data_IF_614099268004
#
_entry.id   IF_614099268004
#
_cell.length_a   1.000
_cell.length_b   1.000
_cell.length_c   1.000
_cell.angle_alpha   90.00
_cell.angle_beta   90.00
_cell.angle_gamma   90.00
#
_symmetry.space_group_name_H-M   'P 1'
#
loop_
_entity.id
_entity.type
_entity.pdbx_description
1 polymer ?
#
# COMPACT_ATOMS: atom_id res chain seq x y z
N UNK A 1 21.38 -24.12 -39.16
CA UNK A 1 21.94 -22.99 -38.99
C UNK A 1 21.06 -21.58 -39.91
N UNK A 2 19.94 -22.10 -40.58
CA UNK A 2 19.79 -21.34 -41.80
C UNK A 2 18.18 -20.95 -40.70
N UNK A 3 17.84 -21.43 -40.07
CA UNK A 3 16.08 -21.23 -38.92
C UNK A 3 16.58 -20.19 -38.21
N UNK A 4 18.03 -20.46 -37.46
CA UNK A 4 18.55 -19.33 -36.03
C UNK A 4 18.85 -18.17 -36.99
N UNK A 5 19.67 -18.34 -38.12
CA UNK A 5 19.71 -16.42 -38.82
C UNK A 5 18.37 -15.66 -38.95
N UNK A 6 17.20 -16.46 -39.52
CA UNK A 6 15.88 -16.08 -39.41
C UNK A 6 15.46 -15.28 -38.22
N UNK A 7 15.38 -16.21 -37.57
CA UNK A 7 15.53 -15.83 -35.57
C UNK A 7 15.98 -14.28 -35.06
N UNK A 8 17.10 -13.66 -35.98
CA UNK A 8 17.70 -12.93 -35.85
C UNK A 8 16.87 -11.71 -36.13
N UNK A 9 16.15 -10.83 -34.76
CA UNK A 9 15.65 -9.40 -35.22
C UNK A 9 16.03 -8.57 -35.07
N UNK A 10 17.30 -8.57 -35.09
CA UNK A 10 18.90 -7.08 -34.94
C UNK A 10 19.00 -7.47 -35.92
N UNK A 11 18.78 -8.07 -37.43
CA UNK A 11 19.37 -7.89 -38.48
C UNK A 11 19.21 -6.70 -39.12
N UNK A 12 20.36 -5.79 -39.41
CA UNK A 12 20.88 -4.92 -40.54
C UNK A 12 20.60 -4.88 -41.86
N UNK A 13 19.85 -3.85 -41.99
CA UNK A 13 19.39 -3.27 -43.55
C UNK A 13 21.33 -3.22 -44.52
N UNK A 14 21.05 -3.77 -45.57
CA UNK A 14 22.52 -2.97 -45.95
C UNK A 14 21.79 -2.00 -47.16
N UNK A 15 22.33 -0.95 -46.89
CA UNK A 15 22.18 0.33 -47.29
C UNK A 15 23.38 0.59 -48.56
N UNK A 16 23.58 -0.72 -49.39
CA UNK A 16 24.38 -0.43 -50.58
C UNK A 16 23.73 -0.56 -51.76
N UNK A 17 22.84 0.37 -52.56
CA UNK A 17 22.27 0.16 -53.93
C UNK A 17 22.59 0.17 -54.71
N UNK A 18 23.71 -0.81 -55.27
CA UNK A 18 24.18 -1.57 -56.12
C UNK A 18 23.00 -2.60 -56.52
N UNK A 19 22.29 -3.27 -55.88
CA UNK A 19 21.28 -4.08 -56.01
C UNK A 19 20.20 -3.37 -55.66
N UNK A 20 18.95 -3.69 -56.29
CA UNK A 20 17.64 -3.54 -56.01
C UNK A 20 17.14 -3.99 -54.78
N UNK A 21 17.56 -5.45 -54.74
CA UNK A 21 17.07 -5.56 -53.48
C UNK A 21 17.88 -5.50 -52.00
N UNK A 22 16.98 -5.02 -50.96
CA UNK A 22 17.51 -4.93 -49.89
C UNK A 22 18.33 -6.27 -49.22
N UNK A 23 19.13 -6.63 -49.11
CA UNK A 23 19.77 -7.61 -48.18
C UNK A 23 19.56 -7.41 -46.81
N UNK A 24 18.98 -7.24 -46.15
CA UNK A 24 18.87 -7.62 -44.29
C UNK A 24 19.90 -8.88 -44.11
N UNK A 25 21.22 -8.14 -43.72
CA UNK A 25 22.14 -9.26 -42.78
C UNK A 25 22.09 -8.94 -41.40
N UNK A 26 21.17 -10.73 -41.21
CA UNK A 26 21.26 -11.15 -40.37
C UNK A 26 22.43 -12.03 -39.57
N UNK A 27 22.70 -12.53 -38.53
CA UNK A 27 23.70 -13.03 -38.25
C UNK A 27 23.75 -14.66 -37.47
N UNK A 28 23.88 -15.89 -37.29
CA UNK A 28 23.76 -16.72 -36.51
C UNK A 28 24.24 -16.51 -34.74
N UNK A 29 24.58 -15.65 -34.44
CA UNK A 29 25.15 -14.91 -33.55
C UNK A 29 23.73 -13.89 -33.01
N UNK A 30 23.29 -12.90 -33.53
CA UNK A 30 22.59 -12.42 -33.86
C UNK A 30 20.82 -12.97 -33.50
N UNK A 31 20.57 -13.85 -33.84
CA UNK A 31 19.84 -14.99 -33.71
C UNK A 31 19.88 -16.01 -32.46
N UNK A 32 20.89 -16.41 -32.35
CA UNK A 32 21.09 -17.17 -30.84
C UNK A 32 20.11 -16.10 -29.69
N UNK A 33 20.94 -14.61 -29.71
CA UNK A 33 20.62 -13.95 -28.75
C UNK A 33 19.55 -13.00 -28.81
N UNK A 34 18.83 -12.85 -30.11
CA UNK A 34 17.51 -12.90 -29.81
C UNK A 34 16.81 -14.11 -29.29
N UNK A 35 16.81 -14.99 -29.47
CA UNK A 35 16.08 -16.04 -28.93
C UNK A 35 16.59 -16.13 -27.70
N UNK A 36 17.70 -15.81 -26.99
CA UNK A 36 17.64 -15.56 -25.26
C UNK A 36 17.14 -14.97 -25.16
N UNK A 37 17.17 -13.23 -25.43
CA UNK A 37 16.38 -12.42 -24.85
C UNK A 37 15.17 -12.80 -25.00
N UNK A 38 14.72 -12.97 -25.94
CA UNK A 38 13.24 -13.08 -25.81
C UNK A 38 12.29 -14.45 -24.97
N UNK A 39 13.07 -15.03 -24.44
CA UNK A 39 13.09 -16.42 -23.93
C UNK A 39 12.95 -15.87 -22.58
N UNK A 40 13.87 -14.84 -22.07
CA UNK A 40 14.52 -15.18 -20.92
C UNK A 40 13.12 -13.64 -20.53
N UNK A 41 13.09 -12.89 -21.37
CA UNK A 41 11.94 -11.57 -21.14
C UNK A 41 10.56 -12.14 -20.83
N UNK A 42 9.92 -12.99 -22.19
CA UNK A 42 8.83 -13.97 -21.87
C UNK A 42 8.59 -14.90 -20.48
N UNK A 43 9.56 -15.89 -20.13
CA UNK A 43 9.98 -16.81 -18.52
C UNK A 43 10.09 -14.98 -17.59
N UNK A 44 10.44 -14.17 -17.84
CA UNK A 44 10.36 -13.16 -16.60
C UNK A 44 8.90 -12.32 -16.25
N UNK A 45 8.50 -12.27 -17.80
CA UNK A 45 7.11 -11.80 -17.66
C UNK A 45 5.66 -12.55 -17.03
N UNK A 46 5.94 -14.14 -17.77
CA UNK A 46 5.21 -15.23 -17.18
C UNK A 46 5.40 -15.16 -15.43
N UNK A 47 6.84 -15.00 -15.02
CA UNK A 47 6.86 -15.15 -13.48
C UNK A 47 6.46 -13.82 -12.94
N UNK A 48 5.94 -12.45 -13.11
CA UNK A 48 5.62 -11.67 -12.46
C UNK A 48 4.26 -11.32 -12.56
N UNK A 49 3.67 -11.75 -13.84
CA UNK A 49 2.02 -12.26 -13.76
C UNK A 49 2.03 -13.32 -12.71
N UNK A 50 2.34 -14.63 -12.74
CA UNK A 50 1.89 -15.46 -11.21
C UNK A 50 2.35 -14.73 -10.06
N UNK A 51 3.29 -13.88 -9.65
CA UNK A 51 3.74 -13.47 -8.71
C UNK A 51 2.35 -12.76 -8.28
N UNK A 52 2.00 -11.65 -9.14
CA UNK A 52 0.98 -10.54 -8.93
C UNK A 52 -0.48 -11.43 -9.23
N UNK A 53 -0.41 -12.45 -9.83
CA UNK A 53 -2.29 -13.50 -10.11
C UNK A 53 -2.19 -13.62 -8.21
N UNK A 54 -0.89 -14.44 -7.96
CA UNK A 54 -1.24 -14.81 -6.48
C UNK A 54 -0.86 -14.22 -4.99
N UNK A 55 -0.88 -12.79 -5.14
CA UNK A 55 -1.06 -11.52 -4.55
C UNK A 55 0.65 -11.65 -3.61
N UNK A 56 1.35 -12.07 -4.22
CA UNK A 56 2.97 -12.88 -3.84
C UNK A 56 3.83 -11.08 -3.43
N UNK A 57 2.98 -10.21 -4.62
CA UNK A 57 3.57 -8.81 -4.51
C UNK A 57 2.94 -7.92 -3.36
N UNK A 58 4.21 -7.36 -2.58
CA UNK A 58 3.45 -6.67 -1.54
C UNK A 58 2.85 -5.42 -1.76
N UNK A 59 1.68 -5.30 -1.11
CA UNK A 59 0.81 -4.00 -1.11
C UNK A 59 1.31 -2.35 -0.59
N UNK A 60 1.31 -1.69 -0.93
CA UNK A 60 2.02 -0.12 -0.84
C UNK A 60 0.77 0.05 0.23
N UNK A 61 1.65 0.40 1.44
CA UNK A 61 0.23 0.62 2.83
C UNK A 61 0.96 2.55 3.10
N UNK A 62 -0.09 3.15 3.00
CA UNK A 62 0.15 4.78 3.39
C UNK A 62 -0.35 5.10 4.31
N UNK A 63 -0.03 5.85 5.31
CA UNK A 63 -0.68 5.75 6.87
C UNK A 63 -0.78 7.29 7.08
N UNK A 64 -2.10 7.82 6.50
CA UNK A 64 -1.90 9.71 7.03
C UNK A 64 -3.10 9.76 8.26
N UNK A 65 -2.42 10.24 9.21
CA UNK A 65 -3.28 10.94 10.54
C UNK A 65 -3.51 11.95 9.96
N UNK A 66 -5.00 12.23 9.94
CA UNK A 66 -6.19 13.46 9.69
C UNK A 66 -7.04 14.09 11.12
N UNK A 67 -6.72 15.20 10.70
CA UNK A 67 -7.66 15.98 11.46
C UNK A 67 -9.26 15.87 11.52
N UNK A 68 -10.53 14.55 11.96
CA UNK A 68 -11.84 14.34 11.24
C UNK A 68 -12.67 15.70 11.70
N UNK A 69 -13.20 16.34 11.17
CA UNK A 69 -14.32 17.70 12.06
C UNK A 69 -15.20 16.68 12.09
N UNK A 70 -15.87 15.70 11.87
CA UNK A 70 -16.97 14.60 12.44
C UNK A 70 -16.11 13.16 11.93
N UNK A 71 -16.32 12.44 13.52
CA UNK A 71 -16.39 10.90 13.27
C UNK A 71 -17.73 10.47 14.28
N UNK A 72 -17.71 9.32 13.88
CA UNK A 72 -19.05 8.79 14.54
C UNK A 72 -18.60 7.12 14.83
N UNK A 73 -18.94 6.96 15.67
CA UNK A 73 -18.68 4.70 16.17
C UNK A 73 -19.75 4.61 16.94
N UNK A 74 -20.45 3.55 15.75
CA UNK A 74 -21.92 2.94 16.71
C UNK A 74 -21.10 1.26 16.75
N UNK A 75 -21.37 0.93 17.72
CA UNK A 75 -21.27 -0.20 18.19
C UNK A 75 -22.60 -0.84 18.34
N UNK A 76 -23.08 -2.16 17.43
CA UNK A 76 -24.58 -2.76 17.71
C UNK A 76 -23.94 -4.04 17.79
N UNK A 77 -24.57 -4.80 18.86
CA UNK A 77 -24.22 -5.78 19.09
C UNK A 77 -23.06 -6.25 19.77
N UNK A 78 -21.68 -5.72 19.64
CA UNK A 78 -20.08 -5.76 20.28
C UNK A 78 -20.18 -5.21 21.88
N UNK A 79 -20.11 -5.48 22.44
CA UNK A 79 -19.81 -4.76 24.09
C UNK A 79 -18.39 -4.33 23.72
N UNK A 80 -18.16 -2.87 24.02
CA UNK A 80 -16.49 -2.33 23.20
C UNK A 80 -16.31 -2.04 25.04
N UNK A 81 -17.36 -1.76 25.78
CA UNK A 81 -16.98 -1.98 27.58
C UNK A 81 -17.89 -2.71 28.38
N UNK A 82 -16.81 -3.60 28.85
CA UNK A 82 -17.28 -4.79 29.91
C UNK A 82 -16.69 -4.22 31.31
N UNK A 83 -17.42 -4.65 32.26
CA UNK A 83 -16.59 -4.34 33.83
C UNK A 83 -17.60 -5.29 34.90
N UNK A 84 -16.85 -5.49 35.74
CA UNK A 84 -17.62 -6.78 36.85
C UNK A 84 -16.40 -6.52 38.14
N UNK A 85 -17.12 -7.22 38.82
CA UNK A 85 -16.57 -7.35 40.44
C UNK A 85 -15.48 -8.40 40.50
N UNK A 86 -14.52 -7.97 41.19
CA UNK A 86 -13.55 -9.60 40.88
C UNK A 86 -14.14 -9.83 42.56
N UNK A 87 -14.32 -11.44 42.39
CA UNK A 87 -14.73 -11.79 43.75
C UNK A 87 -13.71 -13.10 44.00
N UNK A 88 -12.90 -12.54 44.88
CA UNK A 88 -11.79 -13.20 45.09
C UNK A 88 -11.76 -14.75 46.27
N UNK A 89 -12.64 -14.75 46.50
CA UNK A 89 -13.52 -15.52 47.99
C UNK A 89 -15.11 -15.67 47.59
N UNK A 90 -14.94 -16.86 48.09
CA UNK A 90 -16.79 -17.38 47.84
C UNK A 90 -17.27 -16.40 49.54
N UNK A 91 -18.41 -16.03 49.31
CA UNK A 91 -18.89 -15.38 50.33
C UNK A 91 -18.77 -13.92 50.22
N UNK A 92 -17.54 -13.25 49.18
CA UNK A 92 -17.68 -11.93 49.28
C UNK A 92 -19.08 -11.68 48.38
N UNK A 93 -19.81 -10.60 48.44
CA UNK A 93 -21.16 -10.39 47.94
C UNK A 93 -20.56 -8.99 46.92
N UNK A 94 -21.08 -9.43 45.42
CA UNK A 94 -21.09 -8.71 44.20
C UNK A 94 -21.63 -7.71 44.64
N UNK A 95 -21.24 -6.25 44.47
CA UNK A 95 -21.84 -5.07 44.53
C UNK A 95 -22.93 -4.50 43.58
N UNK A 96 -23.30 -5.40 42.45
CA UNK A 96 -23.81 -4.79 41.18
C UNK A 96 -25.18 -6.15 40.45
N UNK A 97 -25.33 -6.49 42.18
CA UNK A 97 -26.58 -7.28 42.41
C UNK A 97 -27.95 -6.88 41.87
N UNK A 98 -28.72 -7.02 40.82
CA UNK A 98 -30.17 -6.42 40.59
C UNK A 98 -30.72 -6.68 41.75
N UNK A 99 -30.67 -7.40 43.02
CA UNK A 99 -31.43 -6.92 44.25
C UNK A 99 -30.31 -7.12 45.51
N UNK A 100 -30.52 -6.50 46.24
CA UNK A 100 -29.79 -5.90 47.34
C UNK A 100 -28.43 -5.34 46.59
N UNK A 101 -28.64 -4.39 45.54
CA UNK A 101 -27.46 -3.38 45.04
C UNK A 101 -26.84 -2.55 45.81
N UNK A 102 -25.59 -2.51 46.14
CA UNK A 102 -24.61 -1.62 46.78
C UNK A 102 -24.11 -0.31 45.85
N UNK A 103 -23.27 -0.90 44.74
CA UNK A 103 -22.96 -0.27 43.92
C UNK A 103 -23.51 0.36 42.69
N UNK A 104 -24.30 1.17 42.05
CA UNK A 104 -24.69 0.80 40.61
C UNK A 104 -24.20 1.92 40.09
N UNK A 105 -23.74 1.22 38.55
CA UNK A 105 -23.08 1.96 37.25
C UNK A 105 -24.42 2.77 36.61
N UNK A 106 -24.04 3.85 36.34
CA UNK A 106 -24.94 5.14 35.23
C UNK A 106 -24.54 5.61 34.94
N UNK A 107 -25.05 5.36 33.33
CA UNK A 107 -24.67 5.92 32.14
C UNK A 107 -25.16 7.58 31.88
N UNK A 108 -24.51 8.12 31.49
CA UNK A 108 -25.39 9.82 31.13
C UNK A 108 -24.30 9.75 29.82
N UNK A 109 -25.12 10.44 28.75
CA UNK A 109 -24.61 11.25 27.48
C UNK A 109 -24.26 12.39 27.89
N UNK A 110 -23.34 13.03 27.29
CA UNK A 110 -22.94 14.58 27.60
C UNK A 110 -22.94 14.95 26.08
N UNK A 111 -24.12 15.82 25.58
CA UNK A 111 -24.70 15.98 24.10
C UNK A 111 -23.83 17.36 24.03
N UNK A 112 -23.08 18.08 23.17
CA UNK A 112 -22.60 19.67 23.43
C UNK A 112 -22.01 20.32 24.39
N UNK A 113 -21.23 19.58 25.25
CA UNK A 113 -21.52 19.92 26.75
C UNK A 113 -22.14 20.22 27.95
N UNK A 114 -23.68 19.60 27.43
CA UNK A 114 -24.93 19.62 28.25
C UNK A 114 -24.45 18.00 28.65
N UNK A 115 -25.16 17.58 29.62
CA UNK A 115 -25.02 16.03 30.24
C UNK A 115 -26.78 16.17 30.24
N UNK A 116 -26.98 14.82 29.52
CA UNK A 116 -28.41 14.20 29.45
C UNK A 116 -28.85 13.89 30.88
N UNK A 117 -30.05 13.43 30.70
CA UNK A 117 -30.42 12.37 32.19
C UNK A 117 -29.78 11.17 32.32
N UNK A 118 -29.21 10.70 33.62
CA UNK A 118 -28.97 9.36 33.81
C UNK A 118 -29.55 8.23 33.68
N UNK A 119 -28.82 7.09 33.05
CA UNK A 119 -29.57 6.05 32.98
C UNK A 119 -28.98 4.76 33.89
N UNK A 120 -29.44 4.32 34.17
CA UNK A 120 -29.30 2.78 35.08
C UNK A 120 -28.28 1.76 33.82
N UNK A 121 -26.79 1.15 34.29
CA UNK A 121 -26.79 0.45 33.57
C UNK A 121 -26.46 -1.30 33.61
N UNK A 122 -27.71 -1.48 35.18
CA UNK A 122 -27.98 -2.57 35.77
C UNK A 122 -29.07 -3.81 34.53
N UNK A 123 -28.18 -4.09 33.73
CA UNK A 123 -29.37 -5.09 33.01
C UNK A 123 -30.11 -6.46 33.60
N UNK A 124 -30.90 -7.05 33.05
CA UNK A 124 -31.47 -7.91 33.86
C UNK A 124 -31.01 -9.22 33.46
N UNK A 125 -30.16 -9.37 32.48
CA UNK A 125 -29.58 -10.45 31.69
C UNK A 125 -27.98 -10.95 32.83
N UNK A 126 -28.20 -11.70 33.33
CA UNK A 126 -26.71 -12.44 33.99
C UNK A 126 -26.07 -13.00 33.23
N UNK A 127 -25.48 -12.41 32.59
CA UNK A 127 -23.72 -13.14 31.88
C UNK A 127 -22.89 -12.47 33.16
N UNK A 128 -22.01 -14.11 33.33
CA UNK A 128 -21.44 -14.52 34.58
C UNK A 128 -19.93 -13.89 33.59
N UNK A 129 -19.45 -12.89 34.54
CA UNK A 129 -17.99 -12.93 34.41
C UNK A 129 -17.02 -13.86 34.54
N UNK A 130 -15.69 -14.09 34.09
CA UNK A 130 -14.68 -14.94 34.37
C UNK A 130 -14.98 -15.12 36.02
N UNK A 131 -15.21 -14.04 36.87
CA UNK A 131 -15.10 -13.92 38.38
C UNK A 131 -16.66 -13.94 39.23
N UNK A 132 -16.97 -14.62 38.62
CA UNK A 132 -18.68 -15.47 39.01
C UNK A 132 -19.56 -14.20 39.93
N UNK A 133 -19.11 -13.01 39.14
CA UNK A 133 -20.10 -11.61 39.24
C UNK A 133 -20.52 -11.40 37.77
N UNK A 134 -21.58 -10.57 38.22
CA UNK A 134 -22.56 -10.02 37.04
C UNK A 134 -21.82 -8.74 35.93
N UNK A 135 -21.59 -9.36 35.12
CA UNK A 135 -20.83 -8.86 33.73
C UNK A 135 -21.83 -7.42 33.20
N UNK A 136 -20.76 -6.26 33.30
CA UNK A 136 -21.95 -5.29 32.78
C UNK A 136 -21.13 -4.54 32.27
N UNK A 137 -22.30 -4.03 30.81
CA UNK A 137 -21.79 -3.73 29.44
C UNK A 137 -22.88 -2.74 28.70
N UNK A 138 -22.09 -1.78 28.02
CA UNK A 138 -23.06 -0.99 27.26
C UNK A 138 -24.04 -1.24 25.85
N UNK A 139 -24.92 -1.15 26.00
CA UNK A 139 -25.49 -1.76 24.59
C UNK A 139 -25.89 -1.03 23.45
N UNK A 140 -25.82 -0.43 22.50
CA UNK A 140 -26.01 0.42 21.34
C UNK A 140 -24.88 1.63 21.47
N UNK A 141 -23.76 1.53 22.08
CA UNK A 141 -22.76 2.78 22.20
C UNK A 141 -23.00 3.43 20.81
N UNK A 142 -23.12 4.43 21.19
CA UNK A 142 -23.02 5.34 20.17
C UNK A 142 -22.58 6.86 20.40
N UNK A 143 -20.82 7.03 19.92
CA UNK A 143 -20.20 8.04 20.31
C UNK A 143 -20.27 8.55 18.83
N UNK A 144 -19.91 10.37 19.17
CA UNK A 144 -19.57 10.98 18.28
C UNK A 144 -18.65 12.53 18.35
N UNK A 145 -17.87 12.91 17.62
CA UNK A 145 -16.56 13.46 17.77
C UNK A 145 -17.27 14.62 16.84
N UNK A 146 -17.52 15.88 16.87
CA UNK A 146 -17.67 17.04 15.95
C UNK A 146 -16.77 18.23 15.87
N UNK A 147 -15.92 18.49 15.42
CA UNK A 147 -15.36 19.98 15.31
C UNK A 147 -16.05 21.72 15.19
N UNK A 148 -17.33 21.29 14.70
CA UNK A 148 -18.51 22.83 14.77
C UNK A 148 -17.82 22.94 12.89
N UNK A 149 -17.31 22.23 12.72
CA UNK A 149 -17.23 22.41 10.83
C UNK A 149 -18.68 22.10 10.25
N UNK A 150 -19.84 21.46 10.14
CA UNK A 150 -20.67 21.17 9.45
C UNK A 150 -21.76 21.39 10.98
N UNK A 151 -22.63 22.39 10.47
CA UNK A 151 -23.82 22.90 11.27
C UNK A 151 -24.77 21.65 10.88
N UNK A 152 -25.00 20.53 10.20
CA UNK A 152 -25.75 19.63 9.79
C UNK A 152 -25.63 18.75 10.72
N UNK A 153 -24.46 18.51 11.22
CA UNK A 153 -24.41 17.18 12.06
C UNK A 153 -24.00 17.66 13.35
N UNK A 154 -24.78 18.48 13.82
CA UNK A 154 -24.15 19.23 14.95
C UNK A 154 -23.77 18.65 16.49
N UNK A 155 -23.58 17.72 16.92
CA UNK A 155 -23.83 17.04 17.97
C UNK A 155 -22.61 16.03 18.16
N UNK A 156 -21.03 16.82 19.64
CA UNK A 156 -20.45 16.08 19.73
C UNK A 156 -21.35 15.28 21.35
N UNK A 157 -21.22 13.59 21.08
CA UNK A 157 -21.80 12.85 21.71
C UNK A 157 -20.57 12.01 22.93
N UNK A 158 -20.15 12.68 23.94
CA UNK A 158 -19.51 12.04 24.68
C UNK A 158 -20.19 10.78 25.16
N UNK A 159 -19.85 9.83 26.22
CA UNK A 159 -20.28 9.17 27.40
C UNK A 159 -19.71 9.33 28.73
N UNK A 160 -20.30 9.33 29.82
CA UNK A 160 -20.03 9.25 30.99
C UNK A 160 -20.25 8.31 31.67
N UNK A 161 -19.25 7.35 32.66
CA UNK A 161 -20.19 5.97 33.02
C UNK A 161 -19.59 6.71 34.44
N UNK A 162 -20.51 6.41 35.59
CA UNK A 162 -20.12 6.97 36.91
C UNK A 162 -20.91 5.91 37.92
N UNK A 163 -19.54 5.72 38.77
CA UNK A 163 -19.88 4.22 39.70
C UNK A 163 -20.47 5.15 41.27
N UNK A 164 -21.58 4.89 41.80
CA UNK A 164 -22.09 5.62 43.37
C UNK A 164 -22.93 4.77 43.78
N UNK A 165 -23.07 5.54 44.96
CA UNK A 165 -23.81 3.86 45.94
C UNK A 165 -25.59 4.14 45.66
N UNK A 166 -26.14 2.89 45.63
CA UNK A 166 -27.25 2.83 44.99
C UNK A 166 -28.42 3.91 45.33
N UNK A 167 -29.00 4.02 44.15
CA UNK A 167 -29.99 5.00 44.43
C UNK A 167 -31.39 4.78 43.67
N UNK A 168 -32.55 4.06 44.67
CA UNK A 168 -33.51 3.80 43.59
C UNK A 168 -34.32 4.87 42.73
N UNK A 169 -34.25 5.89 42.42
CA UNK A 169 -34.97 6.24 41.51
C UNK A 169 -34.44 6.02 40.41
N UNK A 170 -33.13 5.61 40.20
CA UNK A 170 -32.56 5.11 38.82
C UNK A 170 -32.75 3.77 38.81
N UNK A 171 -33.33 3.22 39.54
CA UNK A 171 -33.31 1.42 39.68
C UNK A 171 -34.81 1.20 38.65
N UNK A 172 -34.49 0.13 37.78
CA UNK A 172 -35.97 -0.54 37.24
C UNK A 172 -36.47 -0.92 38.68
N UNK A 173 -38.27 -1.36 38.09
CA UNK A 173 -39.33 -1.79 38.90
C UNK A 173 -38.71 -2.74 39.98
N UNK A 174 -37.51 -3.73 38.98
CA UNK A 174 -37.56 -5.30 39.87
C UNK A 174 -35.93 -5.40 40.80
N UNK A 175 -35.37 -3.90 41.04
CA UNK A 175 -33.99 -3.96 41.45
C UNK A 175 -34.14 -3.48 42.28
N UNK A 176 -33.76 -3.67 43.20
CA UNK A 176 -33.61 -3.29 45.07
C UNK A 176 -32.00 -2.57 45.56
N UNK A 177 -32.17 -1.30 45.88
CA UNK A 177 -30.60 -1.23 47.06
C UNK A 177 -30.65 -2.26 48.56
N UNK A 178 -29.29 -2.31 48.34
CA UNK A 178 -29.24 -3.30 49.80
C UNK A 178 -29.32 -2.09 50.93
N UNK A 179 -29.51 -2.53 52.27
CA UNK A 179 -29.29 -1.88 53.50
C UNK A 179 -28.20 -1.14 54.00
N UNK A 180 -28.49 0.32 54.48
CA UNK A 180 -27.13 0.36 54.45
C UNK A 180 -26.72 -0.05 54.91
N UNK A 181 -26.79 -0.50 56.76
CA UNK A 181 -25.44 -1.65 57.37
C UNK A 181 -25.07 -3.03 56.33
N UNK A 182 -25.81 -3.00 55.02
CA UNK A 182 -24.61 -3.88 54.31
C UNK A 182 -24.03 -3.20 53.44
N UNK A 183 -23.74 -1.99 52.64
CA UNK A 183 -23.49 -0.76 52.37
C UNK A 183 -22.39 -0.44 52.88
N UNK A 184 -22.55 -0.32 53.92
CA UNK A 184 -21.51 0.19 55.45
C UNK A 184 -20.26 -0.89 55.71
N UNK A 185 -20.70 -2.16 55.69
CA UNK A 185 -20.12 -3.76 56.13
C UNK A 185 -19.21 -3.69 54.14
N UNK A 186 -19.86 -3.79 53.27
CA UNK A 186 -18.74 -3.88 52.00
C UNK A 186 -17.73 -2.81 52.22
N UNK A 187 -17.87 -1.20 52.45
CA UNK A 187 -17.39 -0.07 52.29
C UNK A 187 -15.78 -0.64 53.58
N UNK A 188 -16.10 -1.17 54.47
CA UNK A 188 -15.06 -1.62 55.48
C UNK A 188 -14.24 -2.79 55.03
N UNK A 189 -14.83 -3.47 54.22
CA UNK A 189 -14.13 -4.92 53.79
C UNK A 189 -12.52 -4.31 52.97
N UNK A 190 -11.54 -4.99 53.16
CA UNK A 190 -10.09 -4.40 53.34
C UNK A 190 -9.87 -4.50 51.85
N UNK A 191 -10.35 -5.43 50.74
CA UNK A 191 -10.23 -5.61 49.30
C UNK A 191 -11.60 -5.65 48.75
N UNK A 192 -11.54 -4.35 47.89
CA UNK A 192 -12.58 -4.43 46.65
C UNK A 192 -11.58 -3.96 45.59
N UNK A 193 -11.66 -4.81 44.47
CA UNK A 193 -11.72 -4.80 43.21
C UNK A 193 -12.64 -4.56 42.30
N UNK A 194 -12.48 -3.84 41.09
CA UNK A 194 -13.43 -3.59 40.13
C UNK A 194 -12.25 -3.50 38.61
N UNK A 195 -13.34 -4.46 38.08
CA UNK A 195 -12.48 -5.11 37.00
C UNK A 195 -12.60 -4.62 35.62
N UNK A 196 -12.30 -3.45 35.10
CA UNK A 196 -12.81 -2.77 33.94
C UNK A 196 -12.13 -2.66 32.07
N UNK A 197 -12.63 -3.85 31.41
CA UNK A 197 -11.94 -4.19 30.25
C UNK A 197 -12.43 -3.09 28.70
N UNK A 198 -11.91 -3.15 27.93
CA UNK A 198 -12.29 -2.56 26.81
C UNK A 198 -12.11 -3.58 25.38
N UNK A 199 -12.86 -3.83 24.80
CA UNK A 199 -12.43 -4.97 23.46
C UNK A 199 -12.33 -3.87 22.54
N UNK A 200 -11.24 -3.52 22.28
CA UNK A 200 -10.45 -3.30 21.80
C UNK A 200 -9.60 -4.57 20.23
N UNK A 201 -9.58 -4.14 19.26
CA UNK A 201 -9.19 -5.40 18.40
C UNK A 201 -7.58 -5.44 18.45
N UNK A 202 -6.81 -4.46 18.95
CA UNK A 202 -5.47 -4.80 19.42
C UNK A 202 -5.42 -3.64 20.35
N UNK A 203 -4.00 -3.94 21.26
CA UNK A 203 -3.56 -3.64 22.59
C UNK A 203 -4.38 -3.17 24.00
N UNK A 204 -3.65 -3.56 25.44
CA UNK A 204 -4.24 -3.84 26.42
C UNK A 204 -3.06 -2.98 27.63
N UNK A 205 -4.30 -2.07 28.10
CA UNK A 205 -3.45 -1.46 29.38
C UNK A 205 -4.13 -1.04 30.19
N UNK A 206 -4.22 -0.02 31.32
CA UNK A 206 -5.05 0.18 32.05
C UNK A 206 -4.38 1.13 33.47
N UNK A 207 -4.89 1.88 34.06
CA UNK A 207 -6.28 1.88 35.14
C UNK A 207 -6.35 2.94 34.91
N UNK A 208 -8.50 3.41 35.70
CA UNK A 208 -8.76 4.77 36.24
C UNK A 208 -8.60 5.87 34.99
N UNK A 209 -9.77 6.43 34.61
CA UNK A 209 -9.29 7.19 33.06
C UNK A 209 -10.48 8.10 32.38
N UNK A 210 -10.19 8.99 31.61
CA UNK A 210 -10.66 9.65 30.59
C UNK A 210 -10.18 8.97 28.97
N UNK A 211 -11.05 8.15 28.80
CA UNK A 211 -10.67 7.32 27.24
C UNK A 211 -11.08 7.82 26.01
N UNK A 212 -9.90 7.83 25.46
CA UNK A 212 -9.33 8.29 24.59
C UNK A 212 -9.73 7.39 23.11
N UNK A 213 -10.95 7.11 22.60
CA UNK A 213 -10.71 5.90 21.28
C UNK A 213 -10.26 6.56 20.42
N UNK A 214 -9.30 5.82 19.74
CA UNK A 214 -8.36 6.45 18.61
C UNK A 214 -9.23 5.41 17.31
N UNK A 215 -9.63 6.47 16.26
CA UNK A 215 -10.40 5.41 15.52
C UNK A 215 -9.33 5.01 14.07
N UNK A 216 -9.31 4.38 13.21
CA UNK A 216 -8.76 3.56 12.25
C UNK A 216 -9.82 3.63 11.12
N UNK A 217 -9.45 4.10 9.90
CA UNK A 217 -9.87 3.81 8.92
C UNK A 217 -9.28 3.30 8.14
N UNK A 218 -9.15 1.89 7.42
CA UNK A 218 -9.06 1.20 6.85
C UNK A 218 -9.88 1.14 5.09
N UNK A 219 -8.86 1.55 4.31
CA UNK A 219 -9.31 1.57 2.80
C UNK A 219 -8.72 0.65 1.62
N UNK A 220 -8.98 -0.12 1.73
CA UNK A 220 -7.97 -1.62 0.86
C UNK A 220 -8.78 -1.25 -0.48
N UNK A 221 -7.97 -0.77 -1.75
CA UNK A 221 -7.78 -0.44 -3.28
C UNK A 221 -7.34 -1.89 -3.81
N UNK A 222 -8.79 -2.67 -4.22
CA UNK A 222 -8.78 -3.79 -4.63
C UNK A 222 -8.73 -4.29 -5.96
N UNK A 223 -8.70 -2.84 -6.72
CA UNK A 223 -8.73 -2.05 -7.90
C UNK A 223 -7.82 -2.88 -8.97
N UNK A 224 -8.37 -4.00 -9.99
CA UNK A 224 -7.02 -4.59 -10.85
C UNK A 224 -6.50 -3.39 -12.19
N UNK A 225 -7.45 -2.08 -12.26
CA UNK A 225 -7.17 -1.63 -13.39
C UNK A 225 -7.85 0.00 -12.59
N UNK A 226 -8.62 0.19 -12.72
CA UNK A 226 -9.24 1.33 -11.87
C UNK A 226 -9.02 1.44 -9.95
N UNK A 227 -9.61 2.12 -9.49
CA UNK A 227 -9.74 2.27 -8.10
C UNK A 227 -10.64 1.40 -7.47
N UNK A 228 -11.28 0.38 -6.88
CA UNK A 228 -12.05 -0.38 -5.81
C UNK A 228 -11.75 -0.10 -4.57
N UNK A 229 -12.05 0.79 -3.50
CA UNK A 229 -12.10 0.46 -2.47
C UNK A 229 -13.30 -0.19 -1.14
N UNK A 230 -12.66 -0.91 -0.54
CA UNK A 230 -13.49 -0.79 0.52
C UNK A 230 -12.83 -0.45 1.89
N UNK A 231 -14.21 0.09 2.27
CA UNK A 231 -13.50 1.00 3.63
C UNK A 231 -13.50 -0.13 4.40
N UNK A 232 -13.28 0.26 6.07
CA UNK A 232 -13.73 -0.30 7.32
C UNK A 232 -13.08 0.06 8.49
N UNK A 233 -14.05 1.04 9.28
CA UNK A 233 -13.51 1.75 10.44
C UNK A 233 -13.62 0.80 11.68
N UNK A 234 -12.75 1.40 12.49
CA UNK A 234 -12.59 0.41 14.04
C UNK A 234 -12.12 1.51 15.02
N UNK A 235 -11.94 0.98 16.22
CA UNK A 235 -11.25 1.21 16.86
C UNK A 235 -9.88 0.37 17.63
N UNK A 236 -8.70 1.10 17.11
CA UNK A 236 -7.99 0.60 17.03
C UNK A 236 -6.51 0.51 18.27
N UNK A 237 -6.98 1.44 18.83
CA UNK A 237 -6.22 2.11 19.86
C UNK A 237 -7.20 2.97 20.90
N UNK A 238 -6.47 2.89 22.25
CA UNK A 238 -7.70 3.61 23.41
C UNK A 238 -6.54 4.63 24.75
N UNK A 239 -6.47 5.44 24.14
CA UNK A 239 -5.24 6.54 24.82
C UNK A 239 -6.07 6.56 26.45
N UNK A 240 -5.03 6.34 27.38
CA UNK A 240 -5.64 6.57 28.55
C UNK A 240 -5.14 7.74 29.21
N UNK A 241 -5.42 8.47 30.08
CA UNK A 241 -5.47 9.82 30.73
C UNK A 241 -6.10 10.24 32.01
N UNK A 242 -5.19 9.90 33.34
CA UNK A 242 -5.91 9.86 34.45
C UNK A 242 -5.84 11.43 35.10
N UNK A 243 -7.00 12.01 35.77
CA UNK A 243 -7.28 12.99 36.40
C UNK A 243 -7.89 12.75 38.00
N UNK A 244 -7.43 13.78 38.79
CA UNK A 244 -8.39 13.74 39.79
C UNK A 244 -9.01 14.83 39.79
N UNK A 245 -10.07 14.61 40.20
CA UNK A 245 -11.63 15.85 40.51
C UNK A 245 -11.97 15.50 42.18
N UNK A 246 -12.82 16.91 42.70
CA UNK A 246 -13.37 16.86 43.69
C UNK A 246 -14.61 16.18 43.77
N UNK A 247 -14.96 15.63 44.04
CA UNK A 247 -16.45 14.85 44.68
C UNK A 247 -17.37 15.78 44.11
N UNK A 248 -17.37 17.13 44.94
CA UNK A 248 -18.38 17.77 45.15
C UNK A 248 -18.85 18.65 43.79
N UNK A 249 -17.91 18.17 42.58
CA UNK A 249 -18.44 18.73 41.47
C UNK A 249 -19.47 17.67 40.87
N UNK A 250 -19.41 16.00 41.19
CA UNK A 250 -19.86 15.14 40.40
C UNK A 250 -21.65 14.84 41.38
N UNK A 251 -21.20 15.53 43.00
CA UNK A 251 -21.94 15.63 43.71
C UNK A 251 -23.02 16.88 43.37
N UNK A 252 -22.89 17.99 42.82
CA UNK A 252 -23.90 18.79 42.28
C UNK A 252 -24.48 18.52 41.27
N UNK A 253 -23.92 18.03 40.17
CA UNK A 253 -23.90 17.48 39.03
C UNK A 253 -24.86 16.50 38.76
N UNK A 254 -24.79 15.31 39.54
CA UNK A 254 -25.86 14.12 40.04
C UNK A 254 -26.55 14.31 40.82
N UNK A 255 -26.80 14.86 42.22
CA UNK A 255 -27.02 14.70 43.22
C UNK A 255 -26.97 13.04 44.24
N UNK A 256 -25.88 13.31 43.67
CA UNK A 256 -24.95 11.77 44.31
C UNK A 256 -23.80 11.83 44.52
N UNK A 257 -23.51 11.01 45.21
CA UNK A 257 -22.04 10.67 45.79
C UNK A 257 -20.84 9.87 44.91
N UNK A 258 -20.18 10.54 43.63
CA UNK A 258 -19.75 9.90 42.66
C UNK A 258 -18.37 8.86 43.45
N UNK A 259 -17.68 7.37 43.01
CA UNK A 259 -17.03 6.80 43.94
C UNK A 259 -16.06 6.53 42.12
N UNK A 260 -16.40 6.67 41.37
CA UNK A 260 -15.90 6.33 39.98
C UNK A 260 -16.32 7.23 38.94
N UNK A 261 -15.48 7.76 38.08
CA UNK A 261 -15.88 8.11 36.76
C UNK A 261 -15.26 7.89 35.19
N UNK A 262 -15.62 7.40 34.71
CA UNK A 262 -14.93 7.10 33.24
C UNK A 262 -15.79 8.41 31.76
N UNK A 263 -14.79 8.88 31.70
CA UNK A 263 -15.30 10.22 30.63
C UNK A 263 -14.71 9.28 29.17
N UNK A 264 -15.20 8.97 28.01
CA UNK A 264 -15.43 8.11 27.41
C UNK A 264 -15.58 9.25 25.99
N UNK A 265 -14.36 9.34 25.12
CA UNK A 265 -14.84 10.36 23.86
C UNK A 265 -13.89 9.59 22.61
N UNK A 266 -14.08 10.06 21.67
CA UNK A 266 -13.58 9.91 20.62
C UNK A 266 -12.50 10.71 19.94
N UNK A 267 -11.40 9.85 19.70
CA UNK A 267 -10.07 11.11 18.89
C UNK A 267 -10.55 12.38 17.92
N UNK A 268 -10.46 13.48 18.33
CA UNK A 268 -10.78 14.19 16.72
C UNK A 268 -9.27 13.76 15.71
N UNK A 269 -8.86 12.79 15.69
CA UNK A 269 -8.02 12.65 15.01
C UNK A 269 -7.99 11.01 14.23
N UNK A 270 -8.09 10.72 13.31
CA UNK A 270 -8.10 9.39 12.78
C UNK A 270 -7.12 9.02 12.18
N UNK A 271 -6.73 7.53 12.08
CA UNK A 271 -5.89 6.95 10.88
C UNK A 271 -6.11 6.88 9.71
N UNK A 272 -6.40 6.99 8.91
CA UNK A 272 -6.66 7.10 7.20
C UNK A 272 -5.33 5.63 7.01
N UNK A 273 -5.61 4.42 7.13
CA UNK A 273 -4.64 3.48 6.16
C UNK A 273 -4.99 2.74 4.76
N UNK A 274 -4.50 3.43 4.08
CA UNK A 274 -4.77 3.53 2.59
C UNK A 274 -3.33 2.11 2.05
N UNK A 275 -4.02 1.04 1.72
CA UNK A 275 -3.43 0.06 1.20
C UNK A 275 -3.81 -0.62 -0.04
N UNK A 276 -2.85 -0.15 -0.67
CA UNK A 276 -3.29 -0.31 -2.45
C UNK A 276 -2.36 -1.09 -3.29
N UNK A 277 -3.53 -2.37 -3.38
CA UNK A 277 -2.71 -3.75 -4.12
C UNK A 277 -1.64 -3.15 -5.72
N UNK A 278 -0.80 -3.73 -6.14
CA UNK A 278 -0.06 -3.07 -7.35
C UNK A 278 -1.09 -3.67 -8.60
N UNK A 279 -1.50 -2.16 -9.43
CA UNK A 279 -2.38 -2.54 -10.64
C UNK A 279 -1.70 -2.84 -11.41
N UNK A 280 -2.25 -3.81 -12.38
CA UNK A 280 -2.21 -4.13 -13.58
C UNK A 280 -1.03 -2.93 -14.94
N UNK A 281 -1.52 -1.93 -14.95
CA UNK A 281 -0.45 -0.76 -15.48
C UNK A 281 0.74 -0.78 -14.32
N UNK A 282 0.62 -0.55 -13.06
CA UNK A 282 2.06 -0.53 -12.76
C UNK A 282 2.90 -2.08 -13.10
N UNK A 283 2.48 -3.27 -13.15
CA UNK A 283 2.99 -4.52 -13.55
C UNK A 283 3.22 -4.21 -15.13
N UNK A 284 2.84 -3.93 -15.92
CA UNK A 284 3.12 -3.43 -17.28
C UNK A 284 4.07 -2.74 -17.46
N UNK A 285 4.21 -1.59 -16.73
CA UNK A 285 4.77 -0.73 -17.11
C UNK A 285 6.28 -1.11 -16.42
N UNK A 286 6.36 -2.29 -15.47
CA UNK A 286 7.69 -2.72 -14.65
C UNK A 286 8.10 -3.59 -15.94
N UNK A 287 7.26 -4.65 -16.38
CA UNK A 287 7.80 -5.26 -17.38
C UNK A 287 8.05 -4.31 -18.75
N UNK A 288 7.80 -3.25 -19.07
CA UNK A 288 7.83 -2.32 -19.91
C UNK A 288 9.95 -2.14 -20.03
N UNK A 289 10.08 -1.85 -18.53
CA UNK A 289 11.95 -1.62 -18.59
C UNK A 289 12.42 -2.52 -19.31
N UNK A 290 11.75 -4.17 -19.62
CA UNK A 290 12.58 -5.05 -20.15
C UNK A 290 12.66 -4.85 -21.39
N UNK A 291 12.04 -3.71 -21.79
CA UNK A 291 11.93 -3.29 -23.45
C UNK A 291 13.25 -2.57 -23.85
N UNK A 292 13.57 -1.26 -22.90
CA UNK A 292 14.83 -0.98 -22.50
C UNK A 292 15.80 -1.65 -22.48
N UNK A 293 16.22 -2.92 -22.22
CA UNK A 293 16.67 -3.72 -21.60
C UNK A 293 17.44 -4.41 -23.34
N UNK A 294 15.86 -4.87 -23.55
CA UNK A 294 16.35 -5.39 -25.61
C UNK A 294 16.08 -4.39 -26.12
N UNK A 295 15.93 -2.93 -26.13
CA UNK A 295 16.60 -1.77 -27.03
C UNK A 295 18.46 -1.89 -26.65
N UNK A 296 19.39 -1.97 -25.43
CA UNK A 296 20.29 -2.06 -25.39
C UNK A 296 20.95 -3.30 -26.01
N UNK A 297 20.48 -4.34 -25.89
CA UNK A 297 20.79 -5.96 -26.58
C UNK A 297 20.97 -5.87 -28.09
N UNK A 298 19.59 -5.03 -28.59
CA UNK A 298 19.71 -4.97 -30.27
C UNK A 298 20.72 -3.64 -30.91
N UNK A 299 21.00 -2.84 -29.88
CA UNK A 299 22.17 -1.76 -30.16
C UNK A 299 23.47 -2.43 -29.93
N UNK A 300 23.91 -3.54 -29.16
CA UNK A 300 24.99 -4.10 -29.09
C UNK A 300 24.66 -5.03 -30.63
N UNK A 301 23.67 -5.88 -30.59
CA UNK A 301 23.72 -6.91 -31.68
C UNK A 301 23.49 -6.24 -33.07
N UNK A 302 23.20 -4.79 -33.42
CA UNK A 302 23.35 -3.87 -34.55
C UNK A 302 24.79 -3.68 -34.90
N UNK A 303 25.55 -3.15 -33.54
CA UNK A 303 27.10 -2.66 -34.14
C UNK A 303 27.91 -3.80 -34.23
N UNK A 304 27.57 -5.20 -33.91
CA UNK A 304 28.36 -6.32 -34.37
C UNK A 304 27.96 -6.94 -35.35
N UNK A 305 26.52 -6.92 -36.02
CA UNK A 305 26.18 -6.89 -37.25
C UNK A 305 26.60 -6.23 -38.57
N UNK A 306 26.51 -4.78 -38.47
CA UNK A 306 27.65 -3.85 -38.60
C UNK A 306 28.77 -4.16 -39.11
N UNK A 307 29.74 -4.25 -37.75
CA UNK A 307 30.87 -4.99 -38.20
C UNK A 307 31.33 -6.63 -38.96
N UNK A 308 30.81 -7.39 -38.40
CA UNK A 308 30.51 -8.39 -39.83
C UNK A 308 30.15 -8.03 -41.24
N UNK A 309 29.60 -7.16 -41.04
CA UNK A 309 29.05 -6.40 -43.06
C UNK A 309 29.89 -5.82 -43.67
N UNK A 310 30.76 -4.80 -42.82
CA UNK A 310 31.85 -3.94 -43.34
C UNK A 310 33.15 -5.12 -43.35
N UNK A 311 33.76 -5.77 -42.49
CA UNK A 311 34.41 -7.30 -43.10
C UNK A 311 34.39 -7.77 -44.29
N UNK A 312 32.77 -8.27 -44.16
CA UNK A 312 32.60 -9.23 -45.19
C UNK A 312 32.98 -8.40 -47.03
N UNK A 313 32.53 -7.04 -46.99
CA UNK A 313 32.46 -6.31 -47.80
C UNK A 313 34.08 -6.01 -48.20
N UNK A 314 34.92 -5.80 -47.21
CA UNK A 314 36.31 -5.55 -47.42
C UNK A 314 36.91 -7.01 -47.69
N UNK A 315 36.83 -8.15 -47.01
CA UNK A 315 37.04 -9.09 -47.74
C UNK A 315 36.84 -9.48 -49.35
N UNK A 316 35.01 -9.21 -49.54
CA UNK A 316 34.84 -9.76 -51.12
C UNK A 316 35.99 -8.40 -52.27
N UNK A 317 35.88 -7.39 -51.61
CA UNK A 317 36.76 -6.76 -52.53
C UNK A 317 38.47 -6.52 -52.59
N UNK A 318 38.77 -7.14 -51.52
CA UNK A 318 40.23 -8.20 -51.12
C UNK A 318 40.15 -9.30 -52.83
N UNK A 319 39.16 -9.96 -52.48
CA UNK A 319 39.52 -11.48 -52.77
C UNK A 319 39.49 -10.72 -54.51
N UNK A 320 38.81 -9.90 -54.84
CA UNK A 320 38.91 -9.51 -56.15
C UNK A 320 39.69 -8.78 -57.06
N UNK A 321 40.35 -7.92 -55.73
CA UNK A 321 41.93 -7.66 -56.34
C UNK A 321 43.01 -8.47 -55.83
N UNK A 322 43.65 -9.04 -55.51
CA UNK A 322 44.66 -9.76 -54.87
C UNK A 322 44.24 -11.28 -55.59
N UNK A 323 45.24 -11.34 -56.36
CA UNK A 323 45.47 -12.70 -57.32
C UNK A 323 45.60 -14.19 -56.29
N UNK A 324 46.14 -13.54 -55.49
CA UNK A 324 46.57 -14.63 -54.33
C UNK A 324 46.47 -14.53 -52.44
N UNK A 325 44.97 -14.00 -52.77
CA UNK A 325 44.13 -13.56 -51.40
C UNK A 325 44.32 -14.48 -50.25
N UNK A 326 43.70 -15.76 -50.97
CA UNK A 326 43.69 -17.27 -49.70
C UNK A 326 44.73 -17.55 -49.17
N UNK A 327 46.18 -17.45 -49.53
CA UNK A 327 47.59 -18.16 -49.24
C UNK A 327 47.77 -16.57 -48.73
N UNK A 328 47.69 -15.73 -48.59
CA UNK A 328 48.06 -14.57 -47.86
C UNK A 328 47.16 -14.40 -46.28
N UNK A 329 45.68 -14.75 -46.16
CA UNK A 329 45.19 -14.23 -44.90
C UNK A 329 45.33 -15.51 -44.51
N UNK A 330 46.14 -16.90 -44.61
CA UNK A 330 46.03 -18.16 -44.25
C UNK A 330 47.35 -18.35 -43.98
N UNK A 331 48.33 -17.64 -44.00
CA UNK A 331 49.78 -17.53 -43.77
C UNK A 331 49.93 -17.37 -42.14
N UNK A 332 50.34 -18.68 -41.76
CA UNK A 332 51.16 -18.31 -40.36
C UNK A 332 52.35 -17.28 -40.17
N UNK A 333 53.36 -16.72 -41.42
CA UNK A 333 54.23 -16.44 -41.67
C UNK A 333 54.02 -14.73 -40.90
N UNK A 334 54.50 -14.39 -39.73
CA UNK A 334 54.53 -13.06 -39.17
C UNK A 334 54.19 -11.80 -40.21
N UNK A 335 55.64 -11.66 -41.14
CA UNK A 335 55.93 -10.63 -41.81
C UNK A 335 54.32 -10.79 -42.81
N UNK A 336 53.94 -11.98 -43.29
CA UNK A 336 52.81 -11.86 -44.27
C UNK A 336 51.40 -11.34 -43.51
N UNK A 337 51.22 -11.80 -42.01
CA UNK A 337 50.25 -11.49 -42.04
C UNK A 337 50.53 -9.98 -41.45
N UNK A 338 51.78 -8.98 -41.31
CA UNK A 338 51.28 -7.76 -41.37
C UNK A 338 51.24 -6.93 -42.57
N UNK A 339 52.02 -7.73 -43.42
CA UNK A 339 51.55 -7.29 -45.32
C UNK A 339 49.55 -7.69 -45.17
N UNK A 340 49.27 -8.72 -44.60
CA UNK A 340 47.82 -8.37 -44.59
C UNK A 340 46.91 -7.77 -43.92
N UNK A 341 47.28 -7.01 -42.86
CA UNK A 341 46.80 -6.20 -41.83
C UNK A 341 47.03 -4.81 -42.42
N UNK A 342 48.11 -4.47 -42.87
CA UNK A 342 48.11 -3.25 -43.75
C UNK A 342 47.25 -2.91 -44.88
N UNK A 343 47.06 -3.97 -46.24
CA UNK A 343 46.09 -4.35 -47.10
C UNK A 343 45.04 -4.14 -46.91
N UNK A 344 44.26 -4.83 -45.85
CA UNK A 344 43.07 -5.05 -45.00
C UNK A 344 42.53 -3.48 -44.70
N UNK A 345 43.33 -2.56 -43.98
CA UNK A 345 43.87 -1.16 -43.31
C UNK A 345 43.51 -0.15 -44.52
N UNK A 346 44.11 -0.24 -45.27
CA UNK A 346 44.30 0.25 -47.28
C UNK A 346 42.43 -0.12 -47.42
N UNK A 347 42.07 -0.67 -47.70
CA UNK A 347 40.97 -1.21 -48.37
C UNK A 347 39.65 -0.90 -47.53
N UNK A 348 39.93 -0.45 -46.20
CA UNK A 348 38.68 0.08 -45.33
C UNK A 348 38.94 1.36 -45.61
N UNK A 349 40.02 2.03 -45.64
CA UNK A 349 40.05 3.21 -46.07
C UNK A 349 39.54 3.76 -47.47
N UNK A 350 39.89 2.64 -48.30
CA UNK A 350 39.05 3.03 -49.70
C UNK A 350 37.63 3.08 -49.59
N UNK A 351 37.48 1.82 -49.20
CA UNK A 351 35.40 1.61 -49.04
C UNK A 351 35.10 3.06 -48.37
N UNK A 352 35.63 3.53 -47.31
CA UNK A 352 35.26 5.09 -46.87
C UNK A 352 35.33 6.17 -48.12
N UNK A 353 36.71 6.18 -48.58
CA UNK A 353 36.60 7.21 -49.56
C UNK A 353 35.81 6.92 -50.77
N UNK A 354 35.09 5.78 -51.43
CA UNK A 354 34.44 5.31 -52.15
C UNK A 354 32.78 6.29 -52.34
N UNK A 355 32.80 5.75 -50.51
CA UNK A 355 31.42 5.73 -50.10
C UNK A 355 31.57 7.50 -50.14
N UNK A 356 32.12 7.95 -49.47
CA UNK A 356 31.80 9.53 -49.61
C UNK A 356 32.20 10.15 -50.57
N UNK A 357 33.01 9.70 -52.04
CA UNK A 357 32.69 10.22 -52.94
C UNK A 357 31.38 10.24 -53.67
N UNK A 358 30.70 8.86 -53.30
CA UNK A 358 29.54 8.90 -53.53
C UNK A 358 28.43 9.51 -52.97
N UNK A 359 28.52 9.85 -51.68
CA UNK A 359 27.33 10.59 -51.23
C UNK A 359 27.72 12.14 -51.89
N UNK A 360 28.67 11.96 -51.76
CA UNK A 360 29.08 13.94 -52.98
C UNK A 360 28.51 13.88 -53.91
N UNK A 361 29.10 13.15 -54.86
CA UNK A 361 28.33 13.35 -56.44
C UNK A 361 26.54 13.09 -55.91
N UNK A 362 26.02 12.91 -55.06
CA UNK A 362 24.52 12.46 -55.09
C UNK A 362 24.19 13.74 -54.68
N UNK A 363 24.45 14.32 -53.60
CA UNK A 363 24.58 16.08 -52.82
C UNK A 363 25.04 16.42 -54.36
N UNK A 364 25.45 16.26 -55.20
CA UNK A 364 25.92 17.02 -56.39
C UNK A 364 24.65 16.62 -57.96
N UNK A 365 24.47 16.00 -57.65
CA UNK A 365 23.24 15.40 -58.56
C UNK A 365 22.01 15.97 -58.27
N UNK A 366 21.48 15.79 -56.71
CA UNK A 366 20.31 16.79 -56.34
C UNK A 366 20.04 18.04 -56.15
N UNK A 367 21.67 18.89 -56.09
CA UNK A 367 21.75 20.24 -56.25
C UNK A 367 21.51 20.68 -58.08
N UNK A 368 22.14 19.91 -58.66
CA UNK A 368 21.70 20.10 -60.36
C UNK A 368 20.23 19.81 -60.23
N UNK A 369 19.47 19.17 -59.66
CA UNK A 369 17.93 18.73 -60.32
C UNK A 369 17.63 19.88 -59.89
N UNK A 370 17.78 20.03 -58.39
CA UNK A 370 16.93 21.41 -57.97
C UNK A 370 17.22 22.71 -58.66
N UNK A 371 18.37 22.90 -59.15
CA UNK A 371 18.82 24.03 -60.48
C UNK A 371 17.59 24.23 -61.74
N UNK A 372 18.05 22.83 -62.45
CA UNK A 372 17.11 22.28 -63.47
C UNK A 372 15.79 22.73 -63.25
N UNK A 373 14.99 22.31 -62.29
CA UNK A 373 13.61 22.76 -61.66
C UNK A 373 13.64 24.17 -61.78
N UNK A 374 14.38 25.28 -61.70
CA UNK A 374 14.39 26.51 -61.24
C UNK A 374 14.27 27.48 -62.40
N UNK A 375 15.08 26.67 -63.10
CA UNK A 375 15.06 27.07 -64.68
C UNK A 375 13.78 26.26 -65.51
N UNK A 376 12.68 25.88 -65.64
CA UNK A 376 12.02 25.10 -66.08
C UNK A 376 10.65 26.38 -65.33
N UNK A 377 11.38 26.36 -63.66
CA UNK A 377 10.17 27.86 -63.40
C UNK A 377 9.87 28.84 -63.89
N UNK A 378 11.33 29.53 -64.65
CA UNK A 378 11.58 30.90 -65.20
C UNK A 378 11.30 31.11 -66.90
N UNK A 379 10.91 30.03 -67.45
CA UNK A 379 10.74 30.30 -68.75
C UNK A 379 8.73 30.12 -69.05
#
# INVERSE_FOLDING_TARGET
>A
MKYVKMADIFGVQLKQEIHQDEKLQKSVFGGVLSIIVTSVSLGYFIYIMDQWRNSNILPKSTNIIKAENYSSIQFTNDNLFEFCYWRYQEGVIDPFRTTDNILMPIGMYIIDGIPQTPFSMLSNITTLSAYNSNLIYVENLNIIQNSGFNPQLNQTKELLIIITKCNQYLLSVNQTCASDTDIENFFIQQTNMLSFWINTKYSMQAQQIQIILKQQKTRIDSGILFENYEENDFVFDAQFLMTTLQIDFFKKMINMDAYITFTIRLDPFSYDTQVVYPKLGEILAQVGSIVSMIMIVQYVAYFYNEYLLQNSLVEAVLKSLVLNYDSLKNSQEKSKKITYNNIQKLAKQKLLFVNIINELSRIELFLLSLYDIKISDSQ
#
